data_IF_958639662840
#
_entry.id   IF_958639662840
#
_cell.length_a   1.000
_cell.length_b   1.000
_cell.length_c   1.000
_cell.angle_alpha   90.00
_cell.angle_beta   90.00
_cell.angle_gamma   90.00
#
_symmetry.space_group_name_H-M   'P 1'
#
loop_
_entity.id
_entity.type
_entity.pdbx_description
1 polymer ?
#
# COMPACT_ATOMS: atom_id res chain seq x y z
N UNK A 1 -0.08 -20.29 30.14
CA UNK A 1 -0.31 -19.35 28.82
C UNK A 1 0.11 -19.21 27.46
N UNK A 2 1.94 -19.54 27.87
CA UNK A 2 2.42 -19.10 26.58
C UNK A 2 2.82 -20.24 25.65
N UNK A 3 2.11 -21.11 25.53
CA UNK A 3 1.46 -21.82 24.68
C UNK A 3 0.31 -22.34 23.84
N UNK A 4 -0.31 -20.95 23.84
CA UNK A 4 -1.96 -20.90 23.61
C UNK A 4 -1.79 -20.74 22.15
N UNK A 5 -2.33 -21.26 21.09
CA UNK A 5 -2.46 -21.32 19.53
C UNK A 5 -2.69 -20.07 19.16
N UNK A 6 -2.04 -19.73 17.93
CA UNK A 6 -2.33 -18.40 17.54
C UNK A 6 -3.40 -17.81 16.75
N UNK A 7 -4.01 -17.05 17.12
CA UNK A 7 -5.21 -16.70 16.63
C UNK A 7 -5.17 -16.40 14.71
N UNK A 8 -5.60 -16.88 13.91
CA UNK A 8 -5.70 -16.31 12.31
C UNK A 8 -5.60 -14.73 11.98
N UNK A 9 -4.98 -14.19 11.46
CA UNK A 9 -4.78 -12.91 11.28
C UNK A 9 -5.56 -12.40 9.87
N UNK A 10 -6.45 -11.18 9.56
CA UNK A 10 -7.02 -10.84 8.73
C UNK A 10 -5.96 -10.33 7.35
N UNK A 11 -6.16 -10.41 6.33
CA UNK A 11 -5.36 -9.60 5.50
C UNK A 11 -6.17 -9.26 3.88
N UNK A 12 -6.13 -8.20 2.87
CA UNK A 12 -6.76 -7.87 2.43
C UNK A 12 -6.19 -7.63 0.86
N UNK A 13 -6.93 -7.99 0.05
CA UNK A 13 -6.92 -8.71 -1.44
C UNK A 13 -5.87 -7.59 -2.05
N UNK A 14 -4.83 -7.70 -3.24
CA UNK A 14 -4.15 -6.54 -3.84
C UNK A 14 -5.04 -6.20 -5.17
N UNK A 15 -5.32 -5.17 -5.10
CA UNK A 15 -5.84 -4.28 -6.23
C UNK A 15 -5.04 -4.85 -7.59
N UNK A 16 -5.62 -5.17 -9.07
CA UNK A 16 -5.09 -5.73 -10.02
C UNK A 16 -5.17 -4.57 -10.91
N UNK A 17 -4.24 -4.35 -11.80
CA UNK A 17 -4.12 -3.16 -12.73
C UNK A 17 -3.78 -4.08 -14.26
N UNK A 18 -5.20 -3.89 -15.20
CA UNK A 18 -4.30 -4.18 -16.78
C UNK A 18 -3.92 -3.16 -17.45
N UNK A 19 -3.87 -3.63 -18.92
CA UNK A 19 -2.81 -2.81 -19.54
C UNK A 19 -3.13 -0.81 -19.12
N UNK A 20 -1.36 -0.45 -18.97
CA UNK A 20 -1.89 0.84 -19.04
C UNK A 20 -1.42 1.67 -19.94
N UNK A 21 -1.74 2.99 -20.77
CA UNK A 21 -1.49 3.60 -22.03
C UNK A 21 -0.01 4.50 -21.78
N UNK A 22 0.56 4.25 -22.60
CA UNK A 22 2.15 4.99 -22.43
C UNK A 22 2.35 6.31 -23.33
N UNK A 23 1.55 6.43 -24.14
CA UNK A 23 1.54 7.58 -25.47
C UNK A 23 1.45 8.61 -24.69
N UNK A 24 1.00 9.14 -23.57
CA UNK A 24 0.45 10.55 -23.03
C UNK A 24 2.00 11.19 -22.33
N UNK A 25 2.59 10.45 -21.55
CA UNK A 25 3.74 11.48 -21.39
C UNK A 25 4.89 11.96 -22.23
N UNK A 26 4.81 11.07 -23.76
CA UNK A 26 5.64 12.16 -24.49
C UNK A 26 5.02 13.00 -25.36
N UNK A 27 3.99 13.51 -25.40
CA UNK A 27 3.00 14.03 -25.76
C UNK A 27 3.13 15.49 -24.68
N UNK A 28 3.56 15.63 -23.53
CA UNK A 28 3.45 16.52 -22.71
C UNK A 28 4.92 17.06 -22.25
N UNK A 29 5.65 16.61 -22.70
CA UNK A 29 7.08 16.89 -22.28
C UNK A 29 7.45 17.83 -23.66
N UNK A 30 7.12 17.42 -24.72
CA UNK A 30 7.06 18.15 -25.97
C UNK A 30 6.30 19.53 -26.12
N UNK A 31 5.15 19.91 -25.54
CA UNK A 31 4.32 20.87 -24.97
C UNK A 31 5.16 21.96 -24.09
N UNK A 32 5.43 21.00 -22.77
CA UNK A 32 5.62 21.49 -21.93
C UNK A 32 7.18 22.84 -21.86
N UNK A 33 8.43 21.73 -22.07
CA UNK A 33 9.75 21.88 -22.10
C UNK A 33 10.14 22.49 -23.32
N UNK A 34 9.67 22.44 -24.52
CA UNK A 34 9.86 22.45 -25.93
C UNK A 34 11.22 22.08 -26.46
N UNK A 35 11.25 20.91 -25.64
CA UNK A 35 12.36 19.91 -25.97
C UNK A 35 11.58 18.60 -27.02
N UNK A 36 12.58 17.99 -27.08
CA UNK A 36 12.23 16.45 -28.29
C UNK A 36 11.88 15.65 -27.18
N UNK A 37 10.40 14.82 -27.50
CA UNK A 37 9.86 14.17 -26.64
C UNK A 37 10.24 13.19 -26.64
N UNK A 38 11.14 12.66 -27.46
CA UNK A 38 12.50 11.46 -27.66
C UNK A 38 13.54 11.66 -26.43
N UNK A 39 13.77 12.39 -25.89
CA UNK A 39 14.95 12.95 -25.22
C UNK A 39 14.46 12.01 -24.21
N UNK A 40 13.55 11.50 -23.60
CA UNK A 40 13.46 11.40 -22.13
C UNK A 40 12.94 9.71 -22.25
N UNK A 41 12.93 9.05 -23.78
CA UNK A 41 12.19 7.79 -23.85
C UNK A 41 12.83 7.05 -22.72
N UNK A 42 14.04 7.00 -22.75
CA UNK A 42 14.78 5.72 -22.16
C UNK A 42 14.38 5.63 -20.60
N UNK A 43 13.72 7.15 -19.74
CA UNK A 43 13.46 7.27 -18.41
C UNK A 43 11.84 6.62 -18.41
N UNK A 44 11.11 7.16 -19.07
CA UNK A 44 9.96 6.94 -20.05
C UNK A 44 10.02 5.02 -19.47
N UNK A 45 10.75 4.36 -20.42
CA UNK A 45 10.65 3.03 -20.59
C UNK A 45 11.18 2.23 -19.21
N UNK A 46 11.80 3.16 -18.51
CA UNK A 46 12.15 2.75 -16.93
C UNK A 46 10.92 2.61 -15.98
N UNK A 47 10.45 3.81 -16.02
CA UNK A 47 9.30 3.82 -15.21
C UNK A 47 8.31 3.19 -16.05
N UNK A 48 7.98 2.74 -17.06
CA UNK A 48 7.13 1.54 -17.60
C UNK A 48 7.56 -0.04 -16.92
N UNK A 49 9.19 -0.16 -17.21
CA UNK A 49 9.06 -1.30 -16.66
C UNK A 49 9.08 -1.84 -15.27
N UNK A 50 9.59 -0.73 -14.63
CA UNK A 50 8.97 -0.23 -12.80
C UNK A 50 7.23 -0.57 -12.50
N UNK A 51 6.82 0.14 -13.04
CA UNK A 51 5.08 -0.77 -13.63
C UNK A 51 4.84 -1.37 -13.59
N UNK A 52 5.36 -2.02 -14.61
CA UNK A 52 5.02 -3.80 -14.82
C UNK A 52 5.03 -4.94 -13.66
N UNK A 53 6.60 -4.35 -13.05
CA UNK A 53 6.99 -5.84 -11.66
C UNK A 53 5.98 -4.84 -10.99
N UNK A 54 5.39 -3.71 -10.42
CA UNK A 54 4.66 -3.13 -10.06
C UNK A 54 3.12 -4.03 -9.49
N UNK A 55 2.87 -3.64 -10.89
CA UNK A 55 1.37 -4.65 -11.35
C UNK A 55 1.62 -5.80 -10.90
N UNK A 56 2.72 -6.76 -11.23
CA UNK A 56 2.98 -8.07 -10.71
C UNK A 56 3.63 -8.11 -9.15
N UNK A 57 3.58 -7.40 -8.62
CA UNK A 57 4.27 -7.32 -7.16
C UNK A 57 4.64 -9.15 -6.91
N UNK A 58 6.04 -9.74 -6.33
CA UNK A 58 5.98 -10.79 -5.47
C UNK A 58 5.36 -10.55 -4.50
N UNK A 59 4.77 -11.25 -3.64
CA UNK A 59 4.18 -11.25 -2.46
C UNK A 59 5.15 -11.80 -1.02
N UNK A 60 5.92 -10.88 -1.42
CA UNK A 60 7.68 -10.79 -0.13
C UNK A 60 7.63 -9.71 0.42
N UNK A 61 9.11 -9.29 1.04
CA UNK A 61 9.89 -8.37 1.35
C UNK A 61 10.23 -7.22 0.50
N UNK A 62 10.60 -7.59 -1.00
CA UNK A 62 11.33 -7.43 -1.80
C UNK A 62 9.71 -6.97 -2.80
N UNK A 63 9.09 -7.30 -2.75
CA UNK A 63 7.31 -6.79 -3.35
C UNK A 63 7.66 -5.53 -2.50
N UNK A 64 7.47 -5.70 -1.40
CA UNK A 64 6.87 -3.61 -0.33
C UNK A 64 8.01 -2.51 -1.09
N UNK A 65 9.61 -3.05 -1.34
CA UNK A 65 10.55 -2.23 -1.30
C UNK A 65 10.14 -1.58 -2.93
N UNK A 66 9.62 -2.97 -3.82
CA UNK A 66 9.13 -2.59 -5.60
C UNK A 66 8.22 -1.56 -5.23
N UNK A 67 6.95 -1.90 -5.12
CA UNK A 67 5.24 -0.61 -4.98
C UNK A 67 6.23 0.52 -4.06
N UNK A 68 6.96 0.44 -3.35
CA UNK A 68 7.19 2.22 -2.64
C UNK A 68 8.46 2.39 -3.51
N UNK A 69 8.77 1.99 -4.50
CA UNK A 69 9.88 2.11 -5.12
C UNK A 69 9.19 3.05 -6.17
N UNK A 70 8.08 2.35 -6.79
CA UNK A 70 7.02 3.12 -7.63
C UNK A 70 6.03 3.88 -7.53
N UNK A 71 5.57 3.85 -6.05
CA UNK A 71 5.24 4.80 -5.79
C UNK A 71 6.06 6.24 -5.55
N UNK A 72 7.15 6.31 -4.87
CA UNK A 72 8.08 7.14 -5.09
C UNK A 72 8.31 8.22 -6.44
N UNK A 73 8.48 7.13 -7.02
CA UNK A 73 8.45 8.15 -9.05
C UNK A 73 7.37 8.31 -9.01
N UNK A 74 6.28 7.16 -9.24
CA UNK A 74 4.68 8.78 -9.63
C UNK A 74 4.42 9.67 -8.73
N UNK A 75 4.54 10.04 -7.38
CA UNK A 75 4.80 11.10 -6.34
C UNK A 75 5.59 12.19 -7.25
N UNK A 76 6.80 11.56 -7.27
CA UNK A 76 8.11 13.02 -8.04
C UNK A 76 7.28 13.34 -9.33
N UNK A 77 7.02 12.43 -9.93
CA UNK A 77 6.07 12.91 -11.64
C UNK A 77 5.37 13.82 -11.04
N UNK A 78 3.97 13.71 -10.30
CA UNK A 78 2.99 14.38 -9.84
C UNK A 78 3.79 16.00 -9.50
N UNK A 79 4.30 15.65 -8.45
CA UNK A 79 5.23 17.41 -8.11
C UNK A 79 6.16 18.14 -9.21
N UNK A 80 6.47 17.55 -9.95
CA UNK A 80 7.08 18.16 -11.54
C UNK A 80 6.19 18.19 -12.16
N UNK A 81 4.64 17.69 -12.29
CA UNK A 81 4.11 18.53 -13.52
C UNK A 81 2.96 19.02 -12.58
N UNK A 82 2.44 18.59 -11.73
CA UNK A 82 1.47 19.84 -10.91
C UNK A 82 1.69 21.38 -10.57
N UNK A 83 2.70 21.36 -10.63
CA UNK A 83 3.65 23.10 -10.90
C UNK A 83 2.58 23.55 -12.62
N UNK A 84 2.08 23.04 -13.42
CA UNK A 84 1.95 23.27 -14.58
C UNK A 84 0.57 22.72 -15.14
N UNK A 85 -0.09 21.84 -14.69
CA UNK A 85 -1.28 21.36 -15.37
C UNK A 85 -1.42 20.00 -14.15
N UNK A 86 -2.55 19.74 -13.43
CA UNK A 86 -3.01 19.03 -13.17
C UNK A 86 -3.56 17.74 -13.72
N UNK A 87 -4.01 17.42 -15.29
CA UNK A 87 -4.21 16.62 -15.71
C UNK A 87 -3.45 16.39 -16.79
N UNK A 88 -2.66 15.18 -17.00
CA UNK A 88 -1.50 14.82 -17.54
C UNK A 88 -2.00 14.08 -18.68
N UNK A 89 -3.58 13.64 -18.76
CA UNK A 89 -4.36 13.22 -19.56
C UNK A 89 -3.71 11.23 -19.95
N UNK A 90 -2.86 10.94 -18.91
CA UNK A 90 -2.71 9.79 -18.59
C UNK A 90 -3.63 9.17 -18.07
N UNK A 91 -4.09 7.37 -18.68
CA UNK A 91 -5.09 6.56 -17.99
C UNK A 91 -4.57 5.84 -17.42
N UNK A 92 -4.63 5.78 -16.12
CA UNK A 92 -4.49 4.79 -15.13
C UNK A 92 -5.58 3.61 -14.99
N UNK A 93 -5.64 2.27 -15.01
CA UNK A 93 -6.86 1.44 -15.25
C UNK A 93 -6.54 0.40 -13.70
N UNK A 94 -7.58 0.37 -12.85
CA UNK A 94 -7.24 -1.02 -12.09
C UNK A 94 -8.99 -0.98 -11.65
N UNK A 95 -8.63 -2.35 -11.46
CA UNK A 95 -9.99 -3.66 -10.90
C UNK A 95 -10.98 -2.65 -9.95
N UNK A 96 -11.92 -2.82 -9.16
CA UNK A 96 -12.30 -2.47 -8.19
C UNK A 96 -12.23 -3.68 -7.66
N UNK A 97 -12.07 -3.98 -6.39
CA UNK A 97 -11.87 -5.36 -5.36
C UNK A 97 -13.08 -6.40 -5.14
N UNK A 98 -13.90 -5.41 -4.70
CA UNK A 98 -15.38 -5.90 -4.58
C UNK A 98 -16.23 -6.30 -5.89
N UNK A 99 -16.27 -5.41 -6.55
CA UNK A 99 -17.28 -5.35 -7.89
C UNK A 99 -16.58 -6.13 -9.13
N UNK A 100 -15.33 -5.89 -9.23
CA UNK A 100 -14.30 -6.48 -10.03
C UNK A 100 -14.30 -5.33 -11.47
N UNK A 101 -15.11 -4.40 -11.36
CA UNK A 101 -15.58 -3.50 -12.41
C UNK A 101 -14.13 -2.83 -12.65
N UNK A 102 -13.94 -2.48 -13.98
CA UNK A 102 -12.61 -1.31 -14.50
C UNK A 102 -12.97 0.16 -14.06
N UNK A 103 -11.97 0.67 -13.55
CA UNK A 103 -12.13 2.05 -13.33
C UNK A 103 -10.74 2.47 -14.35
N UNK A 104 -11.07 3.85 -14.40
CA UNK A 104 -10.57 4.42 -15.18
C UNK A 104 -10.21 5.70 -14.59
N UNK A 105 -8.97 6.27 -14.38
CA UNK A 105 -8.58 7.70 -13.07
C UNK A 105 -7.06 7.73 -13.90
N UNK A 106 -6.64 9.11 -13.00
CA UNK A 106 -5.51 9.87 -13.55
C UNK A 106 -4.59 9.16 -12.62
N UNK A 107 -3.03 9.97 -12.35
CA UNK A 107 -1.74 9.66 -12.14
C UNK A 107 -1.99 9.35 -10.15
N UNK A 108 -3.08 10.57 -9.72
CA UNK A 108 -3.61 10.46 -8.49
C UNK A 108 -4.53 9.18 -8.33
N UNK A 109 -5.24 8.79 -8.78
CA UNK A 109 -6.04 7.37 -8.87
C UNK A 109 -4.79 6.18 -9.10
N UNK A 110 -3.97 6.15 -9.67
CA UNK A 110 -2.79 5.16 -9.60
C UNK A 110 -1.72 4.92 -8.06
N UNK A 111 -1.48 6.59 -8.07
CA UNK A 111 -0.71 6.38 -6.70
C UNK A 111 -1.69 6.17 -5.52
N UNK A 112 -3.16 6.37 -5.40
CA UNK A 112 -3.80 6.09 -4.41
C UNK A 112 -3.65 4.37 -4.60
N UNK A 113 -4.07 3.60 -5.48
CA UNK A 113 -4.19 1.91 -5.67
C UNK A 113 -3.25 1.67 -5.35
N UNK A 114 -1.60 2.18 -5.65
CA UNK A 114 -0.21 1.35 -5.14
C UNK A 114 -0.31 1.44 -3.89
N UNK A 115 -0.56 3.10 -3.33
CA UNK A 115 -0.42 3.01 -1.91
C UNK A 115 -1.61 1.79 -0.87
N UNK A 116 -2.87 1.71 -1.68
CA UNK A 116 -3.42 0.58 -1.48
C UNK A 116 -3.19 -0.76 -1.24
N UNK A 117 -1.95 -1.29 -2.05
CA UNK A 117 -1.45 -2.25 -2.51
C UNK A 117 -0.09 -2.62 -1.43
N UNK A 118 0.80 -1.30 -0.95
CA UNK A 118 1.72 -1.60 0.02
C UNK A 118 0.82 -1.36 1.46
N UNK A 119 0.12 -0.94 1.45
CA UNK A 119 -0.82 -1.65 2.70
C UNK A 119 -0.99 -3.02 2.75
N UNK A 120 -1.91 -3.55 1.90
CA UNK A 120 -2.42 -5.00 1.34
C UNK A 120 -1.36 -5.98 1.41
N UNK A 121 -0.20 -5.57 0.72
CA UNK A 121 1.10 -6.72 0.37
C UNK A 121 1.38 -6.25 2.21
N UNK A 122 1.56 -5.72 3.12
CA UNK A 122 2.31 -5.40 4.22
C UNK A 122 1.06 -6.50 5.57
N UNK A 123 -0.20 -6.42 5.13
CA UNK A 123 -1.28 -6.78 6.10
C UNK A 123 -1.24 -8.18 5.92
N UNK A 124 -0.72 -8.74 4.34
CA UNK A 124 -0.98 -10.46 3.67
C UNK A 124 0.88 -10.31 4.58
N UNK A 125 1.73 -9.92 4.27
CA UNK A 125 2.80 -10.44 5.16
C UNK A 125 2.74 -10.49 6.42
N UNK A 126 2.03 -9.83 7.40
CA UNK A 126 2.03 -10.04 9.07
C UNK A 126 1.08 -11.11 9.02
N UNK A 127 0.25 -11.47 8.45
CA UNK A 127 -0.97 -12.51 8.39
C UNK A 127 0.07 -13.69 8.16
N UNK A 128 0.59 -14.03 7.60
CA UNK A 128 1.23 -15.14 6.76
C UNK A 128 2.59 -15.57 7.83
N UNK A 129 2.73 -14.64 9.00
CA UNK A 129 3.47 -15.11 9.76
C UNK A 129 3.03 -15.82 11.15
N UNK A 130 3.91 -17.09 11.03
CA UNK A 130 3.11 -18.16 12.01
C UNK A 130 3.40 -17.37 13.79
N UNK A 131 4.13 -16.42 13.53
CA UNK A 131 4.14 -15.87 15.48
C UNK A 131 4.78 -17.16 15.82
N UNK A 132 5.59 -17.65 15.68
CA UNK A 132 6.53 -19.04 16.78
C UNK A 132 7.61 -18.05 17.80
N UNK A 133 8.06 -17.62 17.05
CA UNK A 133 9.16 -16.53 18.05
C UNK A 133 9.37 -14.93 17.74
N UNK A 134 9.43 -14.61 19.50
CA UNK A 134 9.63 -13.24 19.80
C UNK A 134 10.07 -12.12 18.38
N UNK A 135 10.81 -12.91 17.37
CA UNK A 135 11.13 -11.82 16.54
C UNK A 135 10.57 -11.85 15.47
N UNK A 136 9.79 -13.11 15.19
CA UNK A 136 8.35 -13.53 14.08
C UNK A 136 7.38 -12.07 14.78
N UNK A 137 7.10 -12.33 15.77
CA UNK A 137 6.23 -11.64 16.37
C UNK A 137 6.40 -9.74 16.28
N UNK A 138 8.01 -9.38 16.45
CA UNK A 138 8.21 -8.19 16.06
C UNK A 138 8.04 -7.66 14.43
N UNK A 139 8.20 -8.57 13.85
CA UNK A 139 8.24 -8.21 12.61
C UNK A 139 6.86 -8.81 11.89
N UNK A 140 6.02 -9.14 12.60
CA UNK A 140 4.16 -9.75 12.27
C UNK A 140 3.93 -7.94 12.57
N UNK A 141 4.08 -7.36 13.62
CA UNK A 141 3.53 -6.03 14.26
C UNK A 141 4.18 -4.58 13.28
N UNK A 142 5.37 -5.10 13.19
CA UNK A 142 5.94 -4.11 12.00
C UNK A 142 5.05 -4.12 10.82
N UNK A 143 4.74 -5.14 10.31
CA UNK A 143 3.93 -5.23 9.41
C UNK A 143 2.69 -4.71 8.80
N UNK A 144 1.80 -5.15 10.17
CA UNK A 144 0.80 -4.28 10.40
C UNK A 144 0.62 -2.88 10.64
N UNK A 145 1.66 -2.40 11.76
CA UNK A 145 1.73 -1.37 11.79
C UNK A 145 2.03 -0.62 9.97
N UNK A 146 2.81 -0.70 9.16
CA UNK A 146 2.95 -0.22 7.92
C UNK A 146 1.74 -0.30 7.31
N UNK A 147 0.87 -1.06 7.22
CA UNK A 147 -0.14 -1.26 6.46
C UNK A 147 -0.94 -0.39 7.15
N UNK A 148 -0.82 -0.17 8.46
CA UNK A 148 -1.77 0.63 9.49
C UNK A 148 -1.67 2.38 8.21
N UNK A 149 0.31 2.65 8.25
CA UNK A 149 0.35 3.57 7.88
C UNK A 149 -0.11 4.14 6.42
N UNK A 150 -0.11 3.11 5.39
CA UNK A 150 -0.51 3.30 4.10
C UNK A 150 -2.03 3.49 3.99
N UNK A 151 -2.84 2.67 5.06
CA UNK A 151 -4.34 2.61 4.78
C UNK A 151 -5.00 4.38 5.21
N UNK A 152 -4.23 4.96 6.43
CA UNK A 152 -4.14 5.96 7.32
C UNK A 152 -4.23 7.27 6.51
N UNK A 153 -2.76 7.09 5.74
CA UNK A 153 -2.42 7.87 4.42
C UNK A 153 -3.78 8.46 3.44
N UNK A 154 -3.76 6.78 2.85
CA UNK A 154 -4.37 7.00 1.81
C UNK A 154 -5.82 7.81 2.34
N UNK A 155 -6.12 7.41 3.42
CA UNK A 155 -7.94 7.82 3.91
C UNK A 155 -7.79 9.54 4.03
N UNK A 156 -6.71 10.24 4.86
CA UNK A 156 -6.32 11.30 5.38
C UNK A 156 -5.81 12.23 4.09
N UNK A 157 -5.21 11.66 2.80
CA UNK A 157 -4.73 12.69 2.06
C UNK A 157 -5.84 12.75 1.33
N UNK A 158 -6.46 14.30 1.19
CA UNK A 158 -7.58 14.34 0.33
C UNK A 158 -7.07 14.96 -1.15
N UNK A 159 -6.03 14.81 -1.78
CA UNK A 159 -5.00 15.03 -3.13
C UNK A 159 -5.50 13.52 -3.15
N UNK A 160 -5.36 11.98 -2.89
CA UNK A 160 -5.81 11.41 -3.30
C UNK A 160 -7.00 10.65 -3.45
N UNK A 161 -7.31 9.98 -4.75
CA UNK A 161 -8.56 9.27 -4.72
C UNK A 161 -9.20 8.09 -4.12
N UNK A 162 -10.28 8.21 -3.94
CA UNK A 162 -10.92 7.23 -2.75
C UNK A 162 -11.98 6.84 -4.21
N UNK A 163 -11.77 5.69 -4.81
CA UNK A 163 -12.88 4.39 -5.01
C UNK A 163 -13.80 3.95 -4.03
N UNK A 164 -14.71 3.17 -4.53
CA UNK A 164 -15.88 2.81 -3.68
C UNK A 164 -15.41 1.68 -2.57
N UNK A 165 -14.35 0.82 -3.25
CA UNK A 165 -13.53 -0.40 -2.06
C UNK A 165 -12.33 0.79 -1.60
N UNK A 166 -11.83 1.72 -1.43
CA UNK A 166 -11.09 2.47 -0.58
C UNK A 166 -11.36 3.72 -0.48
N UNK A 167 -12.94 3.75 0.00
CA UNK A 167 -13.78 4.52 0.79
C UNK A 167 -13.42 4.94 2.23
N UNK A 168 -13.52 6.40 2.52
CA UNK A 168 -13.13 6.36 4.00
C UNK A 168 -13.21 5.36 5.41
N UNK A 169 -14.72 5.08 5.52
CA UNK A 169 -15.15 3.78 5.91
C UNK A 169 -14.45 2.78 6.14
N UNK A 170 -14.25 1.99 4.75
CA UNK A 170 -13.29 1.17 4.41
C UNK A 170 -12.22 0.88 4.93
N UNK A 171 -11.30 2.19 4.64
CA UNK A 171 -9.62 2.49 4.90
C UNK A 171 -10.21 2.76 6.52
N UNK A 172 -11.07 3.09 7.26
CA UNK A 172 -11.29 3.27 8.51
C UNK A 172 -11.16 2.23 9.47
N UNK A 173 -11.95 1.43 9.00
CA UNK A 173 -12.00 -0.38 9.38
C UNK A 173 -10.78 -1.18 9.10
N UNK A 174 -10.04 -0.65 8.09
CA UNK A 174 -8.88 -1.44 7.55
C UNK A 174 -7.77 -1.47 8.75
N UNK A 175 -7.81 -0.02 9.35
CA UNK A 175 -6.94 0.81 9.76
C UNK A 175 -7.36 -0.22 10.88
N UNK A 176 -8.87 0.11 11.62
CA UNK A 176 -8.72 -0.71 12.77
C UNK A 176 -8.15 -2.11 13.31
N UNK A 177 -8.31 -2.70 12.22
CA UNK A 177 -8.43 -4.11 11.85
C UNK A 177 -6.81 -4.55 11.82
N UNK A 178 -6.03 -3.42 11.56
CA UNK A 178 -4.55 -3.91 11.62
C UNK A 178 -3.86 -3.14 12.58
N UNK A 179 -4.51 -1.93 13.42
CA UNK A 179 -4.18 -1.71 14.24
C UNK A 179 -4.14 -3.05 15.72
N UNK A 180 -5.88 -3.62 15.47
CA UNK A 180 -5.91 -4.25 16.81
C UNK A 180 -4.96 -5.90 16.41
N UNK A 181 -4.44 -5.77 15.53
CA UNK A 181 -3.40 -7.25 14.92
C UNK A 181 -2.21 -6.90 15.29
N UNK A 182 -1.66 -5.75 15.06
CA UNK A 182 -0.22 -5.18 15.90
C UNK A 182 -0.49 -5.32 16.92
N UNK A 183 -1.44 -4.71 18.08
CA UNK A 183 -1.07 -5.02 19.59
C UNK A 183 -1.63 -5.98 20.30
N UNK A 184 -2.51 -7.03 18.85
CA UNK A 184 -2.39 -8.88 19.49
C UNK A 184 -0.52 -9.19 19.33
N UNK A 185 -0.29 -8.99 18.53
CA UNK A 185 1.52 -9.53 18.67
C UNK A 185 2.04 -8.86 19.48
N UNK A 186 1.49 -7.88 20.21
CA UNK A 186 2.51 -6.60 21.10
C UNK A 186 2.11 -7.92 22.13
N UNK A 187 0.48 -8.49 22.96
CA UNK A 187 -0.08 -8.98 23.58
C UNK A 187 0.73 -10.26 23.93
N UNK A 188 0.87 -11.38 22.69
CA UNK A 188 1.66 -12.39 22.25
C UNK A 188 3.00 -12.16 23.12
N UNK A 189 3.73 -11.41 22.42
CA UNK A 189 5.22 -10.72 23.15
C UNK A 189 5.11 -10.83 24.28
N UNK A 190 4.33 -10.25 25.24
CA UNK A 190 4.34 -9.63 26.29
C UNK A 190 4.15 -10.99 27.20
N UNK A 191 3.34 -11.94 27.08
CA UNK A 191 2.92 -13.38 27.74
C UNK A 191 4.38 -13.81 27.99
N UNK A 192 4.83 -13.97 26.17
CA UNK A 192 6.21 -15.13 25.74
C UNK A 192 7.35 -14.49 26.70
N UNK A 193 7.49 -13.01 27.05
CA UNK A 193 8.61 -12.56 27.69
C UNK A 193 8.02 -12.22 29.37
N UNK A 194 7.39 -13.40 29.76
CA UNK A 194 6.84 -13.18 31.19
C UNK A 194 6.73 -11.96 31.75
N UNK A 195 6.22 -10.64 31.35
CA UNK A 195 5.56 -9.57 31.46
C UNK A 195 4.71 -9.44 33.17
N UNK A 196 4.53 -8.84 33.78
CA UNK A 196 3.75 -8.29 35.14
C UNK A 196 2.09 -8.58 34.38
N UNK A 197 1.36 -9.15 34.84
CA UNK A 197 0.32 -9.25 34.94
C UNK A 197 -0.85 -8.34 34.35
N UNK A 198 -0.48 -6.96 35.06
CA UNK A 198 -1.21 -5.95 35.19
C UNK A 198 -1.04 -5.10 33.42
N UNK A 199 0.32 -5.44 33.10
CA UNK A 199 1.03 -5.40 31.71
C UNK A 199 -0.05 -5.62 30.55
N UNK A 200 0.02 -7.00 30.76
CA UNK A 200 -0.58 -7.75 29.95
C UNK A 200 -1.71 -7.67 29.99
N UNK A 201 -2.46 -7.86 30.93
CA UNK A 201 -4.05 -6.90 30.79
C UNK A 201 -4.51 -5.76 30.60
N UNK A 202 -3.43 -4.47 30.77
CA UNK A 202 -3.35 -3.15 29.76
C UNK A 202 -3.57 -3.19 28.23
N UNK A 203 -2.90 -3.98 28.04
CA UNK A 203 -2.24 -4.42 26.83
C UNK A 203 -3.45 -5.48 25.83
N UNK A 204 -3.96 -6.07 26.58
CA UNK A 204 -4.94 -6.71 26.40
C UNK A 204 -6.30 -6.06 26.17
N UNK A 205 -6.19 -5.17 27.03
CA UNK A 205 -7.82 -4.24 27.33
C UNK A 205 -7.49 -3.23 25.60
N UNK A 206 -6.55 -3.12 24.67
CA UNK A 206 -6.39 -2.28 23.85
C UNK A 206 -6.16 -2.89 22.98
N UNK A 207 -6.44 -4.25 22.60
CA UNK A 207 -6.84 -4.84 21.17
C UNK A 207 -8.45 -5.00 21.11
N UNK A 208 -8.49 -4.09 20.25
CA UNK A 208 -9.97 -3.53 20.10
C UNK A 208 -10.18 -3.03 18.93
#
# INVERSE_FOLDING_TARGET
MEAVPKLPMIYFELKISPVWNRSYYQIKYRKHYSEDGNSYEREINELEALRNKASRVPRDFTGCSLLKRYYSQIYSLLNRFSAFDTNLGVECVWADIYSGQTLIGDLDFELSCVLYNIGALHAELGALDLRSTADNMKVSCTHFQCAVWAFQHLRDDNRLYKSKDMSHELLSFFVQVMLSQAQECILEKSMLDNRKSSIVAKVAAQVV
#
